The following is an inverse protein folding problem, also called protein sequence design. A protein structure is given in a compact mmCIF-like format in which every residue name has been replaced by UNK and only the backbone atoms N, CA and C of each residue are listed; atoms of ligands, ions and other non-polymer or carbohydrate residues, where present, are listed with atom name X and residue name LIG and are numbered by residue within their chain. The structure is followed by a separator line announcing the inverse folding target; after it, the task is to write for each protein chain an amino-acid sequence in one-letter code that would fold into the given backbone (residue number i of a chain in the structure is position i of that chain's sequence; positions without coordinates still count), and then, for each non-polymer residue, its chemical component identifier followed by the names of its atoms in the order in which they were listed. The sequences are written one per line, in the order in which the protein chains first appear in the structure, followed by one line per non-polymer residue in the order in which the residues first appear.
data_IF_741851118871
#
_entry.id   IF_741851118871
#
_cell.length_a   1.000
_cell.length_b   1.000
_cell.length_c   1.000
_cell.angle_alpha   90.00
_cell.angle_beta   90.00
_cell.angle_gamma   90.00
#
_symmetry.space_group_name_H-M   'P 1'
#
loop_
_entity.id
_entity.type
_entity.pdbx_description
1 polymer ?
#
# COMPACT_ATOMS: atom_id res chain seq x y z
N UNK A 1 12.44 -10.66 -1.20
CA UNK A 1 11.15 -10.48 0.23
C UNK A 1 11.38 -11.04 1.28
N UNK A 2 12.33 -12.04 1.13
CA UNK A 2 12.64 -13.04 2.85
C UNK A 2 13.52 -11.96 3.61
N UNK A 3 14.25 -11.72 3.16
CA UNK A 3 15.71 -10.60 4.01
C UNK A 3 14.91 -9.38 4.35
N UNK A 4 14.02 -8.86 3.81
CA UNK A 4 13.25 -7.08 4.22
C UNK A 4 12.32 -8.16 5.60
N UNK A 5 11.71 -9.26 5.53
CA UNK A 5 10.81 -10.02 6.25
C UNK A 5 11.90 -9.81 7.76
N UNK A 6 12.81 -10.81 7.63
CA UNK A 6 13.68 -10.78 8.41
C UNK A 6 14.45 -9.79 9.17
N UNK A 7 14.57 -8.59 8.45
CA UNK A 7 14.78 -7.06 9.24
C UNK A 7 13.51 -6.68 10.26
N UNK A 8 12.73 -7.61 9.71
CA UNK A 8 12.00 -6.54 10.80
C UNK A 8 11.50 -7.33 11.72
N UNK A 9 11.62 -9.04 11.82
CA UNK A 9 11.83 -10.09 12.83
C UNK A 9 12.86 -9.66 14.01
N UNK A 10 13.84 -8.96 12.86
CA UNK A 10 15.01 -8.59 13.83
C UNK A 10 14.76 -7.35 14.72
N UNK A 11 13.93 -6.72 14.16
CA UNK A 11 13.71 -5.12 14.87
C UNK A 11 12.61 -5.30 16.35
N UNK A 12 11.77 -6.38 15.40
CA UNK A 12 10.68 -6.91 16.72
C UNK A 12 11.70 -7.79 17.63
N UNK A 13 12.36 -8.21 17.77
CA UNK A 13 13.77 -8.95 18.76
C UNK A 13 13.92 -7.98 19.43
N UNK A 14 14.37 -6.83 19.28
CA UNK A 14 15.29 -5.63 19.41
C UNK A 14 13.93 -4.78 20.44
N UNK A 15 12.63 -5.26 20.74
CA UNK A 15 11.42 -4.69 21.56
C UNK A 15 10.76 -3.77 20.61
N UNK A 16 11.05 -3.58 19.64
CA UNK A 16 9.81 -2.82 18.76
C UNK A 16 8.72 -3.74 18.45
N UNK A 17 7.64 -2.53 18.36
CA UNK A 17 6.40 -3.60 17.86
C UNK A 17 5.45 -2.67 16.56
N UNK A 18 5.11 -3.65 15.77
CA UNK A 18 4.51 -3.63 14.40
C UNK A 18 2.74 -3.64 14.34
N UNK A 19 1.68 -2.34 14.29
CA UNK A 19 0.53 -2.84 14.48
C UNK A 19 0.11 -1.94 12.94
N UNK A 20 -1.39 -1.85 13.06
CA UNK A 20 -2.10 -1.45 11.67
C UNK A 20 -3.14 0.02 12.30
N UNK A 21 -2.06 1.19 11.76
CA UNK A 21 -3.27 2.19 12.35
C UNK A 21 -4.03 2.24 11.48
N UNK A 22 -5.40 2.93 11.55
CA UNK A 22 -6.47 2.98 10.65
C UNK A 22 -6.97 2.02 10.03
N UNK A 23 -6.54 0.75 10.31
CA UNK A 23 -6.77 -0.64 9.42
C UNK A 23 -6.15 -1.06 8.31
N UNK A 24 -5.31 -0.03 7.76
CA UNK A 24 -4.16 -0.17 6.78
C UNK A 24 -2.84 0.22 6.54
N UNK A 25 -2.66 1.43 7.32
CA UNK A 25 -1.41 1.95 7.61
C UNK A 25 -0.43 0.92 8.87
N UNK A 26 1.02 0.83 8.20
CA UNK A 26 1.77 0.42 9.28
C UNK A 26 2.35 1.52 10.29
N UNK A 27 2.34 0.61 11.15
CA UNK A 27 3.01 1.67 12.08
C UNK A 27 4.18 0.94 12.79
N UNK A 28 5.41 1.17 12.51
CA UNK A 28 6.42 0.56 13.08
C UNK A 28 6.85 1.04 15.00
N UNK A 29 6.59 1.31 15.92
CA UNK A 29 7.08 1.82 16.88
C UNK A 29 8.12 0.81 17.42
N UNK A 30 9.13 2.06 17.64
CA UNK A 30 10.48 1.63 19.00
C UNK A 30 10.43 0.86 20.04
N UNK A 31 11.01 0.34 20.66
CA UNK A 31 11.28 0.15 22.34
C UNK A 31 10.37 0.87 23.61
N UNK A 32 10.44 2.48 23.02
CA UNK A 32 10.27 3.62 23.44
C UNK A 32 8.40 4.35 23.00
N UNK A 33 7.93 3.34 22.59
CA UNK A 33 6.69 3.33 22.14
C UNK A 33 6.36 4.84 20.97
N UNK A 34 7.95 5.07 20.71
CA UNK A 34 7.92 6.15 19.04
C UNK A 34 7.94 5.44 18.13
N UNK A 35 6.55 6.32 17.39
CA UNK A 35 6.56 6.09 15.76
C UNK A 35 7.75 5.89 15.10
N UNK A 36 8.51 5.40 14.01
CA UNK A 36 9.64 5.23 13.29
C UNK A 36 8.76 5.46 11.37
N UNK A 37 9.07 6.44 11.30
CA UNK A 37 8.93 6.45 9.54
C UNK A 37 9.56 5.50 8.67
N UNK A 38 8.20 4.67 8.55
CA UNK A 38 8.66 3.82 7.44
C UNK A 38 8.93 3.98 6.19
N UNK A 39 8.60 5.24 5.79
CA UNK A 39 8.91 5.74 3.94
C UNK A 39 10.02 6.18 3.99
N UNK A 40 11.11 6.67 5.11
CA UNK A 40 12.50 6.59 5.03
C UNK A 40 13.02 8.26 5.45
N UNK A 41 13.87 8.65 5.32
CA UNK A 41 14.08 9.88 5.92
C UNK A 41 14.35 10.75 3.89
N UNK A 42 14.73 12.00 4.07
CA UNK A 42 14.66 12.73 2.96
C UNK A 42 15.82 12.15 1.70
N UNK A 43 16.42 11.80 2.35
CA UNK A 43 17.55 11.33 1.22
C UNK A 43 17.33 9.31 1.36
N UNK A 44 16.70 8.88 1.62
CA UNK A 44 16.62 7.32 1.92
C UNK A 44 15.04 7.28 1.42
N UNK A 45 14.82 6.66 -0.02
CA UNK A 45 13.41 6.42 -0.34
C UNK A 45 12.97 4.85 0.08
N UNK A 46 13.61 4.33 1.47
CA UNK A 46 12.70 3.73 2.04
C UNK A 46 13.18 3.37 3.64
N UNK A 47 11.75 3.14 4.17
CA UNK A 47 12.02 2.88 5.55
C UNK A 47 13.60 1.49 6.31
N UNK A 48 12.87 1.42 7.13
CA UNK A 48 13.53 0.14 7.90
C UNK A 48 13.76 -1.44 6.93
N UNK A 49 12.28 -1.38 6.99
CA UNK A 49 12.10 -2.46 5.69
C UNK A 49 12.69 -2.52 4.33
N UNK A 50 12.89 -1.30 4.06
CA UNK A 50 13.44 -1.68 2.50
C UNK A 50 12.07 -1.29 1.67
N UNK A 51 12.68 -1.09 0.40
CA UNK A 51 10.98 -0.70 -0.68
C UNK A 51 10.93 -2.21 -1.76
N UNK A 52 9.53 -2.83 -1.76
CA UNK A 52 9.52 -3.66 -2.71
C UNK A 52 9.12 -3.00 -4.17
N UNK A 53 9.96 -3.39 -5.07
CA UNK A 53 9.36 -3.05 -6.46
C UNK A 53 8.51 -3.72 -6.89
N UNK A 54 7.77 -5.28 -6.65
CA UNK A 54 6.84 -5.69 -6.79
C UNK A 54 5.59 -4.98 -6.79
N UNK A 55 5.40 -4.84 -5.32
CA UNK A 55 4.33 -4.11 -4.84
C UNK A 55 4.16 -2.41 -5.62
N UNK A 56 5.35 -2.13 -6.21
CA UNK A 56 5.27 -1.29 -6.91
C UNK A 56 4.95 -1.24 -7.94
N UNK A 57 5.35 -2.06 -9.08
CA UNK A 57 4.85 -2.54 -10.70
C UNK A 57 3.24 -3.18 -10.07
N UNK A 58 2.96 -4.49 -9.13
CA UNK A 58 1.56 -5.10 -9.85
C UNK A 58 0.71 -4.52 -7.89
N UNK A 59 0.91 -3.28 -7.43
CA UNK A 59 0.41 -3.50 -6.05
C UNK A 59 -1.17 -3.81 -5.93
N UNK A 60 -2.24 -3.83 -7.10
CA UNK A 60 -2.90 -4.53 -7.01
C UNK A 60 -2.57 -6.44 -6.87
N UNK A 61 -1.58 -6.62 -7.28
CA UNK A 61 -1.71 -8.27 -7.43
C UNK A 61 -0.97 -8.62 -6.25
N UNK A 62 -0.12 -7.86 -5.63
CA UNK A 62 0.64 -8.28 -4.29
C UNK A 62 -0.18 -8.41 -3.05
N UNK A 63 -1.06 -7.18 -2.81
CA UNK A 63 -2.13 -6.81 -1.95
C UNK A 63 -3.32 -8.13 -2.30
N UNK A 64 -3.83 -8.57 -3.40
CA UNK A 64 -5.01 -9.61 -3.06
C UNK A 64 -3.99 -10.52 -2.88
N UNK A 65 -2.81 -10.42 -3.38
CA UNK A 65 -2.27 -11.92 -2.45
C UNK A 65 -2.34 -12.25 -1.33
N UNK A 66 -2.22 -11.27 -0.82
CA UNK A 66 -2.24 -11.14 1.10
C UNK A 66 -3.64 -10.54 1.87
N UNK A 67 -4.17 -10.79 1.09
CA UNK A 67 -6.00 -10.37 1.52
C UNK A 67 -5.81 -8.73 1.82
N UNK A 68 -5.08 -8.16 1.65
CA UNK A 68 -5.13 -7.00 1.99
C UNK A 68 -6.43 -5.68 1.84
N UNK A 69 -7.37 -6.18 1.63
CA UNK A 69 -8.65 -5.67 1.43
C UNK A 69 -8.09 -3.67 1.31
N UNK A 70 -7.87 -3.24 2.25
CA UNK A 70 -7.82 -1.94 3.00
C UNK A 70 -7.03 -0.98 1.67
N UNK A 71 -6.44 -1.69 1.00
CA UNK A 71 -5.62 -1.19 -0.67
C UNK A 71 -6.77 -0.67 -1.11
N UNK A 72 -7.85 -1.52 -1.88
CA UNK A 72 -8.45 -1.28 -2.63
C UNK A 72 -9.18 -0.15 -2.29
N UNK A 73 -10.03 -0.12 -1.01
CA UNK A 73 -10.41 1.20 -0.42
C UNK A 73 -10.00 2.30 -0.30
N UNK A 74 -8.59 2.69 -0.11
CA UNK A 74 -7.81 3.36 0.10
C UNK A 74 -7.59 4.22 -1.63
N UNK A 75 -7.38 2.74 -2.62
CA UNK A 75 -7.14 3.06 -4.25
C UNK A 75 -8.03 3.97 -4.29
N UNK A 76 -9.48 3.88 -3.94
CA UNK A 76 -11.39 4.11 -4.25
C UNK A 76 -11.12 5.52 -4.20
N UNK A 77 -10.80 6.00 -2.76
CA UNK A 77 -10.67 7.30 -2.14
C UNK A 77 -9.54 8.10 -2.80
N UNK A 78 -8.46 7.93 -2.90
CA UNK A 78 -7.05 8.50 -3.90
C UNK A 78 -7.65 8.45 -5.00
N UNK A 79 -8.14 8.04 -6.07
CA UNK A 79 -8.86 8.04 -7.45
C UNK A 79 -9.75 9.39 -7.39
N UNK A 80 -10.95 9.44 -6.23
CA UNK A 80 -11.96 9.83 -6.24
C UNK A 80 -11.19 11.45 -5.76
N UNK A 81 -10.51 11.51 -5.09
CA UNK A 81 -9.87 12.86 -4.81
C UNK A 81 -8.81 13.23 -5.78
N UNK A 82 -8.51 12.96 -6.25
CA UNK A 82 -7.44 13.09 -7.46
C UNK A 82 -8.65 13.60 -9.13
N UNK A 83 -9.46 12.89 -8.85
CA UNK A 83 -10.83 13.21 -10.32
C UNK A 83 -10.83 14.72 -9.61
N UNK A 84 -11.38 15.07 -8.19
CA UNK A 84 -11.84 16.05 -8.07
C UNK A 84 -10.95 17.16 -7.99
N UNK A 85 -9.85 17.03 -7.56
CA UNK A 85 -8.53 18.12 -8.12
C UNK A 85 -8.80 18.21 -9.56
N UNK A 86 -8.77 17.46 -10.47
CA UNK A 86 -8.59 17.40 -11.73
C UNK A 86 -9.26 18.00 -12.37
N UNK A 87 -10.60 18.14 -11.62
CA UNK A 87 -12.25 18.82 -12.19
C UNK A 87 -11.72 20.12 -11.54
N UNK A 88 -11.47 20.22 -10.61
CA UNK A 88 -11.28 21.80 -10.04
C UNK A 88 -10.24 23.08 -10.50
N UNK A 89 -9.30 21.96 -10.67
CA UNK A 89 -7.56 22.61 -10.94
C UNK A 89 -7.60 22.45 -12.51
N UNK A 90 -8.37 22.40 -13.23
CA UNK A 90 -8.50 21.82 -14.59
C UNK A 90 -6.97 21.43 -15.06
N UNK A 91 -6.27 20.19 -14.50
CA UNK A 91 -4.82 19.53 -14.52
C UNK A 91 -5.34 18.02 -14.66
N UNK A 92 -4.08 17.38 -15.65
CA UNK A 92 -3.94 16.35 -15.66
C UNK A 92 -3.13 15.47 -14.31
N UNK A 93 -3.97 15.61 -12.80
CA UNK A 93 -3.39 14.94 -11.90
C UNK A 93 -3.08 13.13 -11.95
N UNK A 94 -3.95 12.72 -12.47
CA UNK A 94 -4.14 11.35 -12.51
C UNK A 94 -3.10 10.05 -12.89
N UNK A 95 -2.37 10.66 -13.90
CA UNK A 95 -0.90 9.91 -13.93
C UNK A 95 0.03 10.04 -13.43
N UNK A 96 0.03 10.81 -12.62
CA UNK A 96 1.36 11.23 -11.42
C UNK A 96 1.03 10.37 -10.28
N UNK A 97 -0.58 10.78 -9.84
CA UNK A 97 -1.19 10.14 -8.81
C UNK A 97 -1.00 8.74 -8.66
N UNK A 98 -1.11 7.61 -9.50
CA UNK A 98 -1.41 6.40 -9.32
C UNK A 98 0.07 5.72 -9.07
N UNK A 99 1.20 6.71 -9.82
CA UNK A 99 2.93 6.48 -9.37
C UNK A 99 3.25 6.84 -7.97
N UNK A 100 2.64 8.11 -7.48
CA UNK A 100 2.87 8.57 -5.55
C UNK A 100 1.86 7.19 -4.97
N UNK A 101 0.81 6.85 -5.71
CA UNK A 101 -0.03 5.42 -4.44
C UNK A 101 1.17 4.30 -4.48
N UNK A 102 1.38 3.85 -5.52
CA UNK A 102 2.40 2.35 -5.78
C UNK A 102 3.39 2.89 -5.13
N UNK A 103 4.13 4.18 -5.15
CA UNK A 103 4.94 4.44 -3.85
C UNK A 103 5.00 4.07 -2.60
N UNK A 104 3.95 4.53 -2.41
CA UNK A 104 3.60 4.62 -0.79
C UNK A 104 3.08 3.34 -0.37
N UNK A 105 2.33 2.61 -1.29
CA UNK A 105 2.10 1.51 -0.83
C UNK A 105 3.47 0.15 -0.97
N UNK A 106 4.33 0.49 -1.87
CA UNK A 106 5.50 -0.46 -2.29
C UNK A 106 6.22 -0.39 -0.62
N UNK A 107 6.65 0.61 -0.12
CA UNK A 107 7.01 1.10 0.73
C UNK A 107 6.77 0.64 1.95
N UNK A 108 5.28 0.37 2.08
CA UNK A 108 4.14 -0.67 3.45
C UNK A 108 4.37 -1.81 2.94
N UNK A 109 4.82 -2.35 1.99
CA UNK A 109 4.34 -3.67 1.37
C UNK A 109 4.82 -4.92 2.49
N UNK A 110 6.48 -4.55 2.50
CA UNK A 110 7.14 -5.50 3.73
C UNK A 110 6.36 -5.49 5.04
N UNK A 111 5.77 -4.31 5.66
CA UNK A 111 5.25 -4.38 6.89
C UNK A 111 4.18 -5.18 7.10
N UNK A 112 3.04 -4.87 5.55
CA UNK A 112 1.76 -5.86 5.19
C UNK A 112 1.92 -7.29 5.63
N UNK A 113 2.95 -7.59 4.49
CA UNK A 113 3.25 -8.78 4.37
C UNK A 113 3.85 -9.62 5.43
N UNK A 114 4.60 -8.92 6.58
CA UNK A 114 5.02 -9.50 7.63
C UNK A 114 3.42 -9.61 8.28
N UNK A 115 3.08 -8.22 8.42
CA UNK A 115 1.48 -8.97 9.34
C UNK A 115 0.95 -9.93 8.81
N UNK A 116 0.68 -10.26 7.58
CA UNK A 116 -0.13 -10.97 6.96
C UNK A 116 -0.13 -12.90 7.54
N UNK A 117 1.37 -12.96 7.48
CA UNK A 117 2.48 -13.71 7.46
C UNK A 117 2.09 -14.39 9.06
N UNK A 118 2.48 -13.69 10.15
CA UNK A 118 2.48 -13.72 11.51
C UNK A 118 1.09 -13.86 12.04
N UNK A 119 0.00 -13.38 11.29
CA UNK A 119 -1.51 -13.21 11.51
C UNK A 119 -2.18 -14.83 10.77
N UNK A 120 -1.28 -15.71 9.76
CA UNK A 120 -1.23 -16.82 9.40
C UNK A 120 -2.42 -16.64 8.01
N UNK A 121 -2.18 -15.44 7.45
CA UNK A 121 -2.77 -15.64 6.34
C UNK A 121 -2.97 -16.55 5.35
N UNK A 122 -3.48 -16.88 4.79
CA UNK A 122 -3.18 -17.91 3.59
C UNK A 122 -3.03 -16.80 2.66
N UNK A 123 -2.17 -17.05 1.58
CA UNK A 123 -1.65 -16.10 0.62
C UNK A 123 -2.85 -16.68 -0.58
N UNK A 124 -2.93 -15.77 -1.56
CA UNK A 124 -3.73 -16.66 -2.92
C UNK A 124 -2.76 -17.05 -3.59
N UNK A 125 -2.51 -18.59 -4.22
CA UNK A 125 -2.61 -18.42 -5.79
C UNK A 125 -1.79 -17.38 -6.57
N UNK A 126 -0.41 -16.82 -6.96
CA UNK A 126 0.15 -16.24 -7.87
C UNK A 126 -0.97 -15.35 -8.76
N UNK A 127 -1.51 -16.55 -9.46
CA UNK A 127 -2.42 -16.43 -10.64
C UNK A 127 -4.03 -15.68 -10.22
N UNK A 128 -4.27 -16.09 -9.28
CA UNK A 128 -5.82 -15.66 -8.70
C UNK A 128 -5.59 -14.14 -7.80
N UNK A 129 -4.40 -14.12 -7.77
CA UNK A 129 -4.14 -12.76 -7.27
C UNK A 129 -3.59 -11.65 -8.10
N UNK A 130 -3.18 -11.93 -9.43
CA UNK A 130 -3.36 -11.00 -10.41
C UNK A 130 -4.61 -10.82 -10.90
N UNK A 131 -5.78 -12.00 -10.95
CA UNK A 131 -6.95 -11.54 -11.31
C UNK A 131 -7.63 -11.17 -10.87
N UNK A 132 -7.68 -11.30 -9.19
CA UNK A 132 -8.55 -10.27 -8.31
C UNK A 132 -8.12 -8.74 -8.24
N UNK A 133 -6.30 -8.66 -8.73
CA UNK A 133 -6.09 -7.37 -8.42
C UNK A 133 -6.62 -6.84 -8.87
N UNK A 134 -6.25 -7.27 -10.48
CA UNK A 134 -6.90 -6.15 -11.68
C UNK A 134 -8.47 -6.33 -11.70
N UNK A 135 -9.21 -7.11 -11.10
CA UNK A 135 -10.66 -7.58 -10.86
C UNK A 135 -11.26 -5.88 -10.10
N UNK A 136 -10.83 -6.13 -9.00
CA UNK A 136 -10.61 -5.09 -7.58
C UNK A 136 -10.28 -4.24 -7.71
N UNK A 137 -8.76 -3.98 -7.88
CA UNK A 137 -8.69 -1.93 -8.80
C UNK A 137 -9.43 -1.81 -10.16
N UNK A 138 -9.68 -2.44 -11.14
CA UNK A 138 -11.13 -1.83 -11.83
C UNK A 138 -12.67 -1.63 -10.96
N UNK A 139 -12.47 -2.25 -10.23
CA UNK A 139 -14.11 -2.15 -9.37
C UNK A 139 -13.97 -0.54 -8.12
N UNK A 140 -11.86 -0.37 -8.31
CA UNK A 140 -12.39 0.03 -6.72
C UNK A 140 -12.09 1.83 -7.64
N UNK A 141 -11.78 1.91 -8.70
CA UNK A 141 -11.71 3.31 -9.98
C UNK A 141 -13.01 3.59 -10.55
N UNK A 142 -13.83 2.68 -9.81
CA UNK A 142 -15.60 2.92 -11.58
C UNK A 142 -16.03 4.39 -10.35
N UNK A 143 -15.83 4.64 -9.11
CA UNK A 143 -16.33 5.81 -8.69
C UNK A 143 -15.78 7.46 -9.06
N UNK A 144 -14.77 7.11 -8.99
CA UNK A 144 -13.75 8.32 -10.21
C UNK A 144 -14.61 8.23 -11.08
N UNK A 145 -14.10 7.56 -12.23
CA UNK A 145 -14.56 7.19 -13.61
C UNK A 145 -16.07 7.81 -13.97
N UNK A 146 -16.73 7.24 -13.11
CA UNK A 146 -18.29 7.96 -12.88
C UNK A 146 -18.32 9.60 -13.26
N UNK A 147 -17.73 10.12 -11.51
CA UNK A 147 -17.46 11.47 -11.30
C UNK A 147 -17.04 12.44 -12.75
N UNK A 148 -16.08 11.71 -13.09
CA UNK A 148 -15.00 12.71 -14.29
C UNK A 148 -16.23 12.24 -15.44
N UNK A 149 -17.10 11.34 -16.41
CA UNK A 149 -18.20 10.99 -16.91
C UNK A 149 -19.05 12.23 -16.86
N UNK A 150 -19.73 12.80 -15.66
CA UNK A 150 -20.80 13.27 -15.14
C UNK A 150 -20.23 14.62 -15.45
N UNK A 151 -19.02 15.06 -14.79
CA UNK A 151 -18.40 16.63 -14.63
C UNK A 151 -17.83 17.15 -16.13
N UNK A 152 -17.14 16.24 -17.31
CA UNK A 152 -16.70 16.70 -18.18
C UNK A 152 -17.49 16.54 -19.41
#
# INVERSE_FOLDING_TARGET
MQARLEKIDGLIKEGYTLEKQWGYFPCLKNSHGKAINIFGGFFELSGPAGFSWIAFFFPGAVCAQIKEWSFFYSLCIFSLFTSVLSLVFNSNADTYSILLFSFFYASMYPYLRYMADKNGVEENPKLISILLGILYSALAIIPAVILETIFI
#
